data_IF_552865359253
#
_entry.id   IF_552865359253
#
_cell.length_a   1.000
_cell.length_b   1.000
_cell.length_c   1.000
_cell.angle_alpha   90.00
_cell.angle_beta   90.00
_cell.angle_gamma   90.00
#
_symmetry.space_group_name_H-M   'P 1'
#
loop_
_entity.id
_entity.type
_entity.pdbx_description
1 polymer ?
#
# COMPACT_ATOMS: atom_id res chain seq x y z
N UNK A 1 60.55 -24.77 -18.50
CA UNK A 1 60.19 -24.12 -17.03
C UNK A 1 59.82 -22.64 -17.23
N UNK A 2 58.69 -21.76 -17.32
CA UNK A 2 58.43 -20.56 -16.86
C UNK A 2 56.75 -19.91 -17.30
N UNK A 3 55.97 -20.37 -16.30
CA UNK A 3 54.52 -20.11 -16.54
C UNK A 3 54.86 -18.72 -16.92
N UNK A 4 53.88 -17.92 -17.18
CA UNK A 4 53.56 -16.46 -17.58
C UNK A 4 52.25 -16.68 -18.38
N UNK A 5 51.13 -17.25 -17.36
CA UNK A 5 49.71 -17.00 -17.88
C UNK A 5 49.64 -14.98 -17.85
N UNK A 6 49.55 -14.57 -18.62
CA UNK A 6 49.29 -13.02 -18.70
C UNK A 6 47.99 -12.74 -19.22
N UNK A 7 46.74 -12.80 -18.23
CA UNK A 7 45.22 -12.65 -18.55
C UNK A 7 45.24 -11.19 -19.32
N UNK A 8 44.37 -11.35 -20.52
CA UNK A 8 43.74 -9.75 -20.94
C UNK A 8 42.80 -10.16 -19.90
N UNK A 9 42.55 -8.76 -19.27
CA UNK A 9 41.20 -8.68 -18.73
C UNK A 9 40.88 -7.91 -19.25
N UNK A 10 39.19 -8.77 -19.93
CA UNK A 10 37.96 -8.25 -20.81
C UNK A 10 37.50 -7.20 -19.86
N UNK A 11 37.55 -5.31 -20.06
CA UNK A 11 36.71 -4.99 -19.30
C UNK A 11 35.64 -4.80 -20.06
N UNK A 12 34.99 -5.83 -19.56
CA UNK A 12 33.06 -5.59 -20.17
C UNK A 12 33.09 -4.79 -19.09
N UNK A 13 32.43 -3.74 -19.00
CA UNK A 13 32.10 -1.96 -18.82
C UNK A 13 30.71 -2.75 -18.96
N UNK A 14 29.76 -3.86 -18.37
CA UNK A 14 28.44 -4.05 -18.09
C UNK A 14 28.21 -2.99 -16.81
N UNK A 15 27.86 -1.75 -16.79
CA UNK A 15 26.86 -0.90 -16.17
C UNK A 15 25.60 -1.00 -16.89
N UNK A 16 25.47 -1.67 -17.27
CA UNK A 16 23.79 -2.27 -17.86
C UNK A 16 23.16 -2.41 -16.64
N UNK A 17 22.46 -2.10 -15.71
CA UNK A 17 21.32 -1.97 -15.16
C UNK A 17 20.59 -0.58 -14.88
N UNK A 18 20.39 0.33 -15.05
CA UNK A 18 19.47 1.22 -14.31
C UNK A 18 18.75 0.77 -13.42
N UNK A 19 19.46 0.49 -12.27
CA UNK A 19 18.56 0.15 -10.91
C UNK A 19 17.46 1.40 -10.59
N UNK A 20 16.41 1.37 -11.34
CA UNK A 20 15.27 1.40 -10.77
C UNK A 20 14.76 1.60 -9.45
N UNK A 21 15.79 2.30 -8.27
CA UNK A 21 15.89 2.49 -7.58
C UNK A 21 14.34 2.58 -6.41
N UNK A 22 14.26 1.43 -5.74
CA UNK A 22 12.69 1.63 -4.90
C UNK A 22 12.65 3.35 -4.41
N UNK A 23 12.20 4.11 -4.30
CA UNK A 23 12.37 5.21 -3.31
C UNK A 23 11.64 5.16 -1.78
N UNK A 24 12.65 5.30 -0.80
CA UNK A 24 11.85 4.73 0.44
C UNK A 24 11.35 6.22 0.82
N UNK A 25 9.82 6.22 1.44
CA UNK A 25 9.33 7.22 2.23
C UNK A 25 9.66 7.73 3.36
N UNK A 26 10.30 8.83 3.83
CA UNK A 26 11.17 9.28 4.68
C UNK A 26 10.07 10.14 5.83
N UNK A 27 8.58 10.32 5.25
CA UNK A 27 7.27 11.13 5.96
C UNK A 27 6.09 10.44 5.97
N UNK A 28 5.07 11.37 5.36
CA UNK A 28 3.73 11.11 4.89
C UNK A 28 3.84 10.53 3.27
N UNK A 29 3.25 9.47 2.61
CA UNK A 29 2.93 9.46 1.88
C UNK A 29 0.92 8.86 1.21
N UNK A 30 0.10 9.53 0.78
CA UNK A 30 -0.83 8.77 0.50
C UNK A 30 -0.90 7.84 -0.99
N UNK A 31 -1.34 6.89 -0.88
CA UNK A 31 -1.70 5.96 -2.00
C UNK A 31 -2.71 5.97 -2.24
N UNK A 32 -3.56 6.25 -2.93
CA UNK A 32 -4.86 6.18 -3.65
C UNK A 32 -5.32 5.39 -4.68
N UNK A 33 -6.66 5.14 -5.24
CA UNK A 33 -7.46 4.63 -6.10
C UNK A 33 -8.87 4.98 -6.07
N UNK A 34 -9.28 5.44 -7.27
CA UNK A 34 -10.93 5.08 -7.01
C UNK A 34 -11.49 4.25 -8.13
N UNK A 35 -12.73 3.29 -7.72
CA UNK A 35 -13.14 2.63 -8.43
C UNK A 35 -14.88 2.50 -8.73
N UNK A 36 -15.43 1.89 -9.10
CA UNK A 36 -16.79 2.25 -9.09
C UNK A 36 -17.85 2.51 -8.01
N UNK A 37 -17.13 1.83 -7.08
CA UNK A 37 -18.62 2.14 -5.88
C UNK A 37 -17.81 2.86 -4.75
N UNK A 38 -16.41 2.84 -4.36
CA UNK A 38 -15.33 3.14 -3.76
C UNK A 38 -14.39 3.90 -4.11
N UNK A 39 -14.18 4.96 -3.51
CA UNK A 39 -12.81 5.65 -3.16
C UNK A 39 -11.69 4.81 -2.10
N UNK A 40 -10.82 5.12 -2.27
CA UNK A 40 -10.01 4.35 -0.95
C UNK A 40 -8.45 4.93 -1.30
N UNK A 41 -8.09 5.61 0.37
CA UNK A 41 -6.58 5.68 0.75
C UNK A 41 -5.81 4.84 1.57
N UNK A 42 -4.37 5.04 1.51
CA UNK A 42 -3.78 4.12 2.49
C UNK A 42 -2.67 5.19 2.96
N UNK A 43 -2.60 5.67 4.18
CA UNK A 43 -1.66 7.04 4.47
C UNK A 43 -0.87 6.45 4.82
N UNK A 44 0.25 6.09 4.49
CA UNK A 44 1.61 5.87 5.62
C UNK A 44 2.06 7.26 6.02
N UNK A 45 2.69 7.14 7.66
CA UNK A 45 3.35 7.83 7.92
C UNK A 45 3.84 7.49 8.55
N UNK A 46 5.48 7.48 7.95
CA UNK A 46 6.64 7.17 8.83
C UNK A 46 6.91 7.31 10.51
N UNK A 47 6.11 7.89 11.02
CA UNK A 47 6.29 8.16 12.45
C UNK A 47 4.89 7.37 13.00
N UNK A 48 3.98 7.30 13.11
CA UNK A 48 3.16 6.32 13.34
C UNK A 48 3.28 4.69 13.50
N UNK A 49 4.59 4.91 12.16
CA UNK A 49 4.85 3.37 11.74
C UNK A 49 5.88 3.04 12.46
N UNK A 50 7.27 3.70 12.84
CA UNK A 50 7.97 3.71 13.79
C UNK A 50 7.24 3.21 14.88
N UNK A 51 6.37 3.86 15.55
CA UNK A 51 5.80 4.27 17.02
C UNK A 51 4.80 2.66 17.54
N UNK A 52 4.20 2.23 16.20
CA UNK A 52 2.58 1.77 16.42
C UNK A 52 2.51 0.20 15.36
N UNK A 53 3.94 0.21 14.61
CA UNK A 53 4.06 -0.39 13.00
C UNK A 53 1.92 -0.69 12.52
N UNK A 54 1.48 0.21 12.36
CA UNK A 54 0.13 0.55 12.12
C UNK A 54 -0.27 2.18 11.26
N UNK A 55 -0.89 2.15 10.29
CA UNK A 55 -0.82 2.70 9.17
C UNK A 55 -2.34 3.51 9.22
N UNK A 56 -3.00 4.13 8.61
CA UNK A 56 -4.33 4.30 8.23
C UNK A 56 -5.10 4.06 7.30
N UNK A 57 -5.96 3.70 6.71
CA UNK A 57 -6.58 3.27 5.93
C UNK A 57 -8.34 4.43 5.91
N UNK A 58 -8.77 5.12 4.37
CA UNK A 58 -10.03 5.91 4.68
C UNK A 58 -10.63 4.98 3.71
N UNK A 59 -11.56 5.03 3.61
CA UNK A 59 -12.72 4.02 2.51
C UNK A 59 -13.86 5.18 2.44
N UNK A 60 -14.00 5.66 1.19
CA UNK A 60 -15.57 6.36 0.86
C UNK A 60 -16.31 6.05 -0.16
N UNK A 61 -17.56 5.17 0.43
CA UNK A 61 -18.62 4.95 -0.70
C UNK A 61 -19.09 6.15 -1.79
N UNK A 62 -18.79 5.76 -2.84
CA UNK A 62 -19.98 6.95 -3.75
C UNK A 62 -20.92 7.22 -4.03
N UNK A 63 -22.30 5.86 -3.63
CA UNK A 63 -23.75 6.19 -3.83
C UNK A 63 -24.24 6.10 -2.62
N UNK A 64 -23.51 5.31 -1.58
CA UNK A 64 -24.22 4.64 -0.51
C UNK A 64 -24.14 5.82 0.78
N UNK A 65 -25.04 5.86 1.65
CA UNK A 65 -24.54 6.60 3.03
C UNK A 65 -24.07 5.82 4.05
N UNK A 66 -22.73 5.37 4.65
CA UNK A 66 -22.83 4.86 5.70
C UNK A 66 -23.13 5.29 7.12
N UNK A 67 -23.70 4.22 7.90
CA UNK A 67 -23.73 4.59 9.43
C UNK A 67 -23.22 3.55 10.21
N UNK A 68 -22.78 3.56 11.26
CA UNK A 68 -21.82 2.75 12.05
C UNK A 68 -22.80 1.41 12.12
N UNK A 69 -24.20 0.60 11.77
CA UNK A 69 -23.99 -0.51 11.56
C UNK A 69 -23.88 -1.02 10.43
N UNK A 70 -23.75 -0.29 9.15
CA UNK A 70 -23.37 -0.69 8.20
C UNK A 70 -21.66 -1.08 8.27
N UNK A 71 -20.60 -0.94 9.48
CA UNK A 71 -19.72 -0.87 9.05
C UNK A 71 -19.44 -2.51 9.46
N UNK A 72 -20.27 -3.46 10.01
CA UNK A 72 -19.81 -4.72 9.92
C UNK A 72 -20.11 -5.47 8.70
N UNK A 73 -20.40 -4.82 8.04
CA UNK A 73 -20.67 -5.53 6.84
C UNK A 73 -19.60 -5.61 5.24
N UNK A 74 -18.49 -4.49 5.93
CA UNK A 74 -17.23 -4.09 5.16
C UNK A 74 -16.14 -4.87 5.81
N UNK A 75 -15.37 -5.64 4.93
CA UNK A 75 -14.22 -6.57 5.00
C UNK A 75 -13.31 -5.78 4.41
N UNK A 76 -12.12 -6.05 4.71
CA UNK A 76 -11.31 -5.25 3.29
C UNK A 76 -10.13 -6.00 3.73
N UNK A 77 -9.12 -6.56 2.92
CA UNK A 77 -8.20 -6.83 2.56
C UNK A 77 -6.80 -5.87 1.68
N UNK A 78 -5.61 -5.69 2.32
CA UNK A 78 -4.56 -5.09 1.50
C UNK A 78 -3.74 -6.51 1.57
N UNK A 79 -3.16 -6.10 0.42
CA UNK A 79 -2.06 -6.70 -0.12
C UNK A 79 -1.08 -5.91 -0.74
N UNK A 80 0.19 -6.37 -0.59
CA UNK A 80 1.54 -5.51 -1.08
C UNK A 80 2.21 -6.13 -2.12
N UNK A 81 3.06 -5.58 -2.87
CA UNK A 81 3.32 -5.93 -3.96
C UNK A 81 4.31 -7.37 -3.84
N UNK A 82 4.95 -7.66 -2.78
CA UNK A 82 5.60 -8.88 -2.31
C UNK A 82 4.63 -9.77 -1.17
N UNK A 83 3.70 -9.56 -1.75
CA UNK A 83 2.13 -10.55 -1.37
C UNK A 83 1.94 -11.18 0.12
N UNK A 84 2.45 -9.66 1.09
CA UNK A 84 1.83 -10.26 2.08
C UNK A 84 0.34 -9.59 2.28
N UNK A 85 -0.12 -9.63 3.48
CA UNK A 85 -1.76 -9.29 3.14
C UNK A 85 -2.29 -9.45 4.84
N UNK A 86 -2.91 -8.16 4.74
CA UNK A 86 -3.90 -8.31 5.81
C UNK A 86 -5.20 -8.15 5.72
N UNK A 87 -6.36 -8.66 6.29
CA UNK A 87 -7.46 -8.79 6.22
C UNK A 87 -8.36 -8.38 7.42
N UNK A 88 -9.34 -7.36 7.17
CA UNK A 88 -10.20 -7.58 8.72
C UNK A 88 -11.14 -6.99 8.68
N UNK A 89 -12.34 -6.86 9.44
CA UNK A 89 -13.72 -6.64 9.11
C UNK A 89 -13.60 -4.98 10.08
N UNK A 90 -14.13 -3.71 9.56
CA UNK A 90 -13.67 -2.49 9.57
C UNK A 90 -14.09 -2.07 10.74
N UNK A 91 -15.61 -2.76 11.73
CA UNK A 91 -16.39 -2.37 12.76
C UNK A 91 -15.32 -3.06 13.94
N UNK A 92 -14.43 -4.46 13.43
CA UNK A 92 -13.51 -4.98 14.59
C UNK A 92 -12.39 -3.95 14.78
N UNK A 93 -11.92 -3.15 13.61
CA UNK A 93 -10.21 -2.22 13.84
C UNK A 93 -10.86 -1.01 14.61
N UNK A 94 -10.11 -0.79 14.87
CA UNK A 94 -10.30 1.40 15.28
C UNK A 94 -10.74 2.05 14.13
N UNK A 95 -11.84 2.28 14.65
CA UNK A 95 -11.82 3.31 13.31
C UNK A 95 -12.67 4.59 13.78
N UNK A 96 -12.83 5.41 12.48
CA UNK A 96 -13.78 6.89 12.62
C UNK A 96 -14.81 6.78 11.44
N UNK A 97 -15.95 7.15 12.00
CA UNK A 97 -16.99 7.49 10.94
C UNK A 97 -16.64 9.06 10.74
N UNK A 98 -16.38 9.35 9.47
CA UNK A 98 -16.85 11.18 9.79
C UNK A 98 -17.44 10.98 8.20
N UNK A 99 -18.25 12.17 8.48
CA UNK A 99 -19.68 12.25 7.35
C UNK A 99 -20.06 10.87 6.59
N UNK A 100 -19.37 10.91 5.49
CA UNK A 100 -19.33 9.66 4.69
C UNK A 100 -18.29 8.71 4.34
N UNK A 101 -17.09 9.16 5.42
CA UNK A 101 -15.87 8.14 4.84
C UNK A 101 -15.58 7.66 6.42
N UNK A 102 -15.13 6.16 6.09
CA UNK A 102 -14.59 5.80 7.63
C UNK A 102 -13.35 5.25 7.32
N UNK A 103 -12.17 5.82 8.24
CA UNK A 103 -10.70 5.68 8.89
C UNK A 103 -10.40 4.58 9.80
N UNK A 104 -9.76 3.76 9.47
CA UNK A 104 -9.37 2.88 10.33
C UNK A 104 -7.85 2.59 10.07
N UNK A 105 -7.72 1.83 11.43
CA UNK A 105 -5.59 1.53 11.27
C UNK A 105 -5.77 0.26 10.97
N UNK A 106 -4.58 -0.40 10.11
CA UNK A 106 -4.34 -1.30 9.41
C UNK A 106 -2.80 -1.65 10.24
N UNK A 107 -2.57 -2.68 10.13
CA UNK A 107 -1.38 -3.32 11.05
C UNK A 107 0.01 -2.74 9.84
N UNK A 108 1.19 -3.66 10.01
CA UNK A 108 2.08 -3.63 9.26
C UNK A 108 1.98 -4.16 8.10
N UNK A 109 2.19 -4.00 6.79
CA UNK A 109 2.32 -4.50 5.67
C UNK A 109 3.33 -4.82 4.71
N UNK A 110 4.63 -4.20 5.17
CA UNK A 110 5.77 -4.08 4.65
C UNK A 110 6.69 -3.62 6.02
N UNK A 111 8.03 -4.11 5.84
CA UNK A 111 9.05 -3.61 6.62
C UNK A 111 9.27 -1.55 6.13
N UNK A 112 9.57 -1.46 4.82
CA UNK A 112 9.57 -0.66 4.42
C UNK A 112 8.34 -0.09 3.06
N UNK A 113 8.11 0.94 2.91
CA UNK A 113 7.06 1.78 2.06
C UNK A 113 8.11 2.51 1.00
N UNK A 114 7.93 2.37 0.00
CA UNK A 114 8.82 2.97 -1.02
C UNK A 114 7.44 4.04 -1.63
N UNK A 115 7.75 5.00 -2.45
CA UNK A 115 6.88 5.53 -3.12
C UNK A 115 6.33 5.07 -4.66
N UNK A 116 7.12 4.27 -5.21
CA UNK A 116 6.61 3.23 -6.02
C UNK A 116 5.74 2.06 -5.50
N UNK A 117 5.94 1.49 -4.41
CA UNK A 117 4.80 0.69 -4.32
C UNK A 117 3.29 1.00 -4.66
N UNK A 118 2.81 -0.04 -4.91
CA UNK A 118 1.48 -0.34 -5.20
C UNK A 118 0.69 -1.31 -3.88
N UNK A 119 -0.43 -0.93 -3.53
CA UNK A 119 -1.11 -1.76 -2.32
C UNK A 119 -2.42 -1.83 -3.38
N UNK A 120 -2.72 -3.35 -3.49
CA UNK A 120 -4.10 -3.97 -4.03
C UNK A 120 -5.08 -4.16 -2.67
N UNK A 121 -6.08 -3.42 -2.93
CA UNK A 121 -7.09 -2.91 -1.78
C UNK A 121 -8.53 -3.97 -2.25
N UNK A 122 -8.61 -4.93 -1.56
CA UNK A 122 -10.22 -5.64 -1.70
C UNK A 122 -11.26 -4.99 -1.09
N UNK A 123 -12.03 -4.98 -1.13
CA UNK A 123 -13.27 -4.31 -0.96
C UNK A 123 -14.47 -5.29 -1.02
N UNK A 124 -14.79 -5.84 0.36
CA UNK A 124 -15.71 -6.75 0.45
C UNK A 124 -17.06 -6.25 1.07
N UNK A 125 -18.64 -5.88 0.83
CA UNK A 125 -19.35 -5.30 1.17
C UNK A 125 -20.75 -6.03 0.33
N UNK A 126 -21.28 -6.64 1.76
CA UNK A 126 -22.37 -7.71 1.30
C UNK A 126 -22.70 -8.23 0.32
N UNK A 127 -21.36 -9.21 0.38
CA UNK A 127 -20.89 -10.36 -0.94
C UNK A 127 -20.60 -9.34 -2.16
N UNK A 128 -20.61 -8.50 -2.18
CA UNK A 128 -20.14 -7.62 -3.33
C UNK A 128 -18.75 -7.36 -3.51
N UNK A 129 -18.13 -7.30 -4.01
CA UNK A 129 -16.55 -7.10 -4.69
C UNK A 129 -15.76 -6.39 -5.13
N UNK A 130 -14.77 -5.15 -4.68
CA UNK A 130 -14.20 -4.02 -5.56
C UNK A 130 -12.85 -4.40 -5.35
N UNK A 131 -11.96 -4.32 -6.43
CA UNK A 131 -10.74 -4.42 -6.12
C UNK A 131 -10.28 -2.88 -6.91
N UNK A 132 -8.96 -2.33 -5.43
CA UNK A 132 -8.29 -0.67 -6.27
C UNK A 132 -7.05 -1.21 -5.79
N UNK A 133 -6.14 -0.45 -6.69
CA UNK A 133 -4.73 -0.44 -7.01
C UNK A 133 -4.23 0.88 -6.47
N UNK A 134 -4.11 0.66 -5.00
CA UNK A 134 -3.48 2.13 -4.59
C UNK A 134 -2.43 2.65 -4.57
N UNK A 135 -2.08 3.64 -5.40
CA UNK A 135 -1.07 4.32 -5.72
C UNK A 135 -0.81 5.72 -5.59
N UNK A 136 0.58 5.84 -5.36
CA UNK A 136 1.37 7.20 -5.14
C UNK A 136 0.82 8.12 -6.17
N UNK A 137 0.50 9.42 -5.88
CA UNK A 137 0.28 10.05 -7.49
C UNK A 137 1.55 10.81 -7.70
N UNK A 138 1.59 10.43 -8.85
CA UNK A 138 2.72 11.06 -9.17
C UNK A 138 2.77 13.13 -9.44
N UNK A 139 4.14 12.91 -8.60
CA UNK A 139 4.08 14.57 -9.09
C UNK A 139 4.14 15.23 -10.33
N UNK A 140 3.33 15.62 -11.27
CA UNK A 140 3.44 16.09 -12.88
C UNK A 140 4.47 17.47 -12.70
#
# INVERSE_FOLDING_TARGET
MKKVLLVAFVFICIVGCSLGGKTEVEGQAVFSDEGKEWSAEYIYDHKLYQERKTNWVTLEPKEIQLTPEQLKYITVEIQTSDGDTVTGNVKAMMNKLDDNAVSFLVGTLNDRTCKEDVFKMKIIYKNEEEVLNLKMAEDE
#
